data_IF_726054163838
#
_entry.id   IF_726054163838
#
_cell.length_a   1.000
_cell.length_b   1.000
_cell.length_c   1.000
_cell.angle_alpha   90.00
_cell.angle_beta   90.00
_cell.angle_gamma   90.00
#
_symmetry.space_group_name_H-M   'P 1'
#
loop_
_entity.id
_entity.type
_entity.pdbx_description
1 polymer ?
#
# COMPACT_ATOMS: atom_id res chain seq x y z
N UNK A 1 19.34 -12.47 39.77
CA UNK A 1 17.92 -12.87 38.49
C UNK A 1 18.56 -12.46 37.08
N UNK A 2 18.41 -13.03 36.40
CA UNK A 2 18.53 -12.96 35.03
C UNK A 2 17.16 -12.80 34.82
N UNK A 3 16.81 -11.85 33.86
CA UNK A 3 15.45 -11.99 33.17
C UNK A 3 15.95 -12.32 32.01
N UNK A 4 16.04 -14.17 31.65
CA UNK A 4 15.94 -14.63 30.36
C UNK A 4 14.80 -13.84 29.49
N UNK A 5 15.13 -12.94 28.61
CA UNK A 5 14.37 -12.00 27.76
C UNK A 5 13.74 -13.00 26.91
N UNK A 6 12.32 -13.72 27.04
CA UNK A 6 11.55 -14.58 26.57
C UNK A 6 11.51 -14.11 25.03
N UNK A 7 11.81 -14.72 23.88
CA UNK A 7 11.67 -14.40 22.72
C UNK A 7 10.40 -14.72 21.92
N UNK A 8 9.88 -13.15 21.88
CA UNK A 8 8.62 -13.50 21.16
C UNK A 8 8.47 -14.47 20.32
N UNK A 9 7.28 -15.12 20.17
CA UNK A 9 7.19 -15.89 19.09
C UNK A 9 6.90 -15.64 17.80
N UNK A 10 7.84 -16.49 16.31
CA UNK A 10 8.03 -15.72 15.39
C UNK A 10 6.36 -14.77 14.57
N UNK A 11 5.66 -15.87 15.07
CA UNK A 11 4.04 -15.08 14.49
C UNK A 11 3.67 -13.99 15.18
N UNK A 12 3.62 -13.57 16.39
CA UNK A 12 4.01 -12.11 16.56
C UNK A 12 4.69 -11.04 16.30
N UNK A 13 6.05 -11.18 15.92
CA UNK A 13 7.16 -10.57 14.94
C UNK A 13 6.03 -10.33 13.32
N UNK A 14 6.02 -11.47 12.51
CA UNK A 14 5.16 -11.17 10.99
C UNK A 14 4.05 -10.52 11.94
N UNK A 15 3.57 -10.72 12.88
CA UNK A 15 2.09 -9.86 12.92
C UNK A 15 2.20 -8.14 12.70
N UNK A 16 3.11 -7.79 13.86
CA UNK A 16 3.32 -6.35 13.91
C UNK A 16 4.14 -5.73 12.55
N UNK A 17 4.88 -6.40 11.99
CA UNK A 17 5.15 -6.04 10.38
C UNK A 17 4.43 -5.75 9.69
N UNK A 18 3.36 -6.95 9.52
CA UNK A 18 2.49 -6.54 8.60
C UNK A 18 1.23 -5.42 8.93
N UNK A 19 0.80 -5.58 10.73
CA UNK A 19 0.32 -4.44 10.82
C UNK A 19 0.82 -2.88 10.59
N UNK A 20 2.18 -2.66 10.84
CA UNK A 20 3.21 -1.60 10.75
C UNK A 20 2.60 -1.21 9.21
N UNK A 21 3.06 -2.17 8.20
CA UNK A 21 3.15 -1.70 6.88
C UNK A 21 2.13 -1.53 6.24
N UNK A 22 0.71 -2.50 6.65
CA UNK A 22 -0.48 -2.03 6.36
C UNK A 22 -1.10 -0.23 6.69
N UNK A 23 -0.36 -0.07 7.94
CA UNK A 23 -0.99 1.32 8.15
C UNK A 23 0.45 2.29 7.23
N UNK A 24 1.31 1.91 7.19
CA UNK A 24 2.38 2.69 6.10
C UNK A 24 2.12 2.84 4.65
N UNK A 25 1.20 1.23 4.26
CA UNK A 25 0.55 1.20 2.73
C UNK A 25 -0.49 2.47 3.08
N UNK A 26 -1.66 2.38 3.81
CA UNK A 26 -2.31 2.81 4.08
C UNK A 26 -2.96 4.49 4.04
N UNK A 27 -1.47 5.35 4.65
CA UNK A 27 -1.32 6.47 4.82
C UNK A 27 -0.40 6.94 3.18
N UNK A 28 0.22 5.94 3.31
CA UNK A 28 1.22 6.78 1.63
C UNK A 28 -0.30 6.56 0.63
N UNK A 29 -0.92 5.57 0.55
CA UNK A 29 -2.06 5.54 -0.10
C UNK A 29 -3.04 6.54 -0.42
N UNK A 30 -3.54 7.50 0.73
CA UNK A 30 -4.29 7.99 1.42
C UNK A 30 -3.63 9.67 0.75
N UNK A 31 -2.21 9.69 1.25
CA UNK A 31 -1.73 10.86 0.44
C UNK A 31 -1.54 10.93 -1.42
N UNK A 32 -1.13 9.89 -1.82
CA UNK A 32 -1.47 9.51 -3.10
C UNK A 32 -2.82 10.35 -3.72
N UNK A 33 -3.98 9.35 -2.91
CA UNK A 33 -5.13 9.27 -3.83
C UNK A 33 -5.51 11.31 -3.44
N UNK A 34 -5.11 11.97 -1.94
CA UNK A 34 -4.79 13.27 -2.23
C UNK A 34 -4.55 14.09 -3.12
N UNK A 35 -3.27 13.68 -3.59
CA UNK A 35 -2.46 14.39 -4.83
C UNK A 35 -2.92 14.20 -5.51
N UNK A 36 -3.92 13.12 -6.45
CA UNK A 36 -4.98 12.85 -7.73
C UNK A 36 -5.72 13.92 -7.24
N UNK A 37 -6.12 14.36 -5.91
CA UNK A 37 -7.26 15.11 -6.01
C UNK A 37 -7.03 16.75 -6.51
N UNK A 38 -6.14 16.83 -5.79
CA UNK A 38 -5.02 18.38 -5.52
C UNK A 38 -4.39 18.50 -7.20
N UNK A 39 -4.21 17.86 -8.31
CA UNK A 39 -3.77 18.23 -9.12
C UNK A 39 -4.97 17.90 -10.12
N UNK A 40 -5.98 17.08 -9.50
CA UNK A 40 -7.60 17.71 -10.68
C UNK A 40 -7.00 16.31 -12.01
N UNK A 41 -5.98 15.42 -11.66
CA UNK A 41 -5.68 14.55 -13.08
C UNK A 41 -6.23 13.44 -12.43
N UNK A 42 -7.06 12.86 -13.65
CA UNK A 42 -7.67 11.44 -13.19
C UNK A 42 -9.04 11.42 -12.40
N UNK A 43 -9.24 12.38 -11.47
CA UNK A 43 -9.71 12.33 -10.22
C UNK A 43 -11.31 11.75 -10.46
N UNK A 44 -11.83 12.21 -11.71
CA UNK A 44 -13.68 12.09 -11.31
C UNK A 44 -13.68 12.93 -10.05
N UNK A 45 -13.08 13.53 -9.50
CA UNK A 45 -13.87 13.85 -8.03
C UNK A 45 -14.23 15.20 -8.57
N UNK A 46 -15.54 15.39 -7.71
CA UNK A 46 -16.62 14.54 -7.01
C UNK A 46 -17.33 14.05 -7.56
N UNK A 47 -17.30 12.86 -7.47
CA UNK A 47 -18.46 11.55 -7.91
C UNK A 47 -18.73 12.18 -9.72
N UNK A 48 -18.03 11.61 -10.86
CA UNK A 48 -18.51 11.75 -11.89
C UNK A 48 -19.24 10.69 -12.40
N UNK A 49 -20.46 10.24 -13.15
CA UNK A 49 -20.82 9.19 -13.23
C UNK A 49 -19.75 7.78 -13.89
N UNK A 50 -19.43 8.03 -14.43
CA UNK A 50 -18.18 7.61 -14.77
C UNK A 50 -16.99 6.66 -14.00
N UNK A 51 -16.69 5.67 -14.21
CA UNK A 51 -16.06 5.22 -13.39
C UNK A 51 -14.49 5.15 -13.89
N UNK A 52 -13.28 5.77 -13.10
CA UNK A 52 -12.34 6.15 -13.33
C UNK A 52 -10.97 5.50 -13.13
N UNK A 53 -10.01 4.98 -13.47
CA UNK A 53 -9.09 4.40 -12.77
C UNK A 53 -8.63 5.07 -11.45
N UNK A 54 -8.70 6.09 -11.00
CA UNK A 54 -8.65 6.69 -9.83
C UNK A 54 -10.06 6.23 -8.65
N UNK A 55 -11.33 6.40 -9.30
CA UNK A 55 -12.31 6.15 -8.49
C UNK A 55 -12.50 4.36 -8.04
N UNK A 56 -11.80 3.75 -9.21
CA UNK A 56 -11.50 2.50 -9.02
C UNK A 56 -10.89 2.16 -8.07
N UNK A 57 -9.37 2.32 -8.11
CA UNK A 57 -8.63 2.81 -7.07
C UNK A 57 -8.71 2.42 -5.88
N UNK A 58 -10.03 3.53 -5.09
CA UNK A 58 -10.30 3.34 -3.81
C UNK A 58 -10.91 2.24 -3.33
N UNK A 59 -11.37 1.48 -4.12
CA UNK A 59 -11.97 0.30 -3.52
C UNK A 59 -10.56 -0.59 -2.84
N UNK A 60 -9.16 -0.07 -3.19
CA UNK A 60 -8.61 -0.75 -2.12
C UNK A 60 -8.43 -0.58 -0.76
N UNK A 61 -9.23 0.51 -0.31
CA UNK A 61 -9.70 0.39 1.26
C UNK A 61 -10.33 -0.55 1.54
N UNK A 62 -11.01 -0.88 1.22
CA UNK A 62 -12.17 -2.01 1.39
C UNK A 62 -11.26 -3.56 1.19
N UNK A 63 -9.92 -3.69 1.15
CA UNK A 63 -9.31 -4.85 1.55
C UNK A 63 -8.29 -4.60 2.64
N UNK A 64 -7.86 -3.05 2.54
CA UNK A 64 -7.05 -2.37 3.23
C UNK A 64 -7.63 -3.13 4.68
N UNK A 65 -8.45 -1.77 5.15
CA UNK A 65 -9.50 -1.44 6.68
C UNK A 65 -9.37 -3.42 7.02
N UNK A 66 -10.20 -4.10 6.29
CA UNK A 66 -10.30 -5.75 6.82
C UNK A 66 -9.02 -6.30 7.77
N UNK A 67 -7.83 -6.25 6.70
CA UNK A 67 -6.20 -6.36 6.69
C UNK A 67 -6.21 -6.00 8.00
N UNK A 68 -5.74 -4.79 8.29
CA UNK A 68 -5.85 -4.14 9.57
C UNK A 68 -6.50 -4.62 11.05
N UNK A 69 -7.86 -4.56 10.50
CA UNK A 69 -8.31 -5.32 11.64
C UNK A 69 -8.33 -6.70 12.04
N UNK A 70 -7.89 -7.18 11.25
CA UNK A 70 -7.57 -9.05 11.50
C UNK A 70 -6.26 -8.92 12.50
N UNK A 71 -5.29 -8.14 11.76
CA UNK A 71 -4.38 -8.11 12.12
C UNK A 71 -4.77 -7.70 13.95
N UNK A 72 -5.21 -6.50 14.48
CA UNK A 72 -6.05 -5.96 15.38
C UNK A 72 -6.68 -6.82 16.51
N UNK A 73 -6.88 -8.11 15.77
CA UNK A 73 -7.57 -8.86 16.83
C UNK A 73 -6.42 -10.14 16.92
N UNK A 74 -5.25 -9.97 16.83
CA UNK A 74 -4.42 -10.88 16.78
C UNK A 74 -4.09 -12.01 15.77
N UNK A 75 -4.77 -12.08 14.88
CA UNK A 75 -4.46 -12.66 13.58
C UNK A 75 -3.37 -12.56 12.59
N UNK A 76 -2.34 -12.79 12.10
CA UNK A 76 -1.91 -12.60 11.23
C UNK A 76 -2.02 -12.21 9.77
N UNK A 77 -2.87 -12.81 9.25
CA UNK A 77 -3.42 -12.69 8.27
C UNK A 77 -2.50 -12.42 6.61
N UNK A 78 -1.98 -13.21 7.00
CA UNK A 78 -0.46 -13.00 5.92
C UNK A 78 -0.75 -13.30 4.34
N UNK A 79 -1.87 -14.12 4.14
CA UNK A 79 -1.98 -14.37 2.82
C UNK A 79 -3.15 -13.49 2.25
N UNK A 80 -4.04 -12.57 3.27
CA UNK A 80 -4.75 -11.56 2.32
C UNK A 80 -3.73 -10.68 3.09
N UNK A 81 -2.91 -9.77 3.60
CA UNK A 81 -1.58 -9.10 3.34
C UNK A 81 -0.73 -9.36 1.87
N UNK A 82 -0.71 -10.31 1.72
CA UNK A 82 -0.22 -10.64 0.04
C UNK A 82 -1.27 -10.36 -0.67
N UNK A 83 -2.19 -10.84 -0.89
CA UNK A 83 -2.91 -10.86 -1.99
C UNK A 83 -3.30 -8.73 -2.15
N UNK A 84 -3.20 -8.43 -0.78
CA UNK A 84 -3.47 -6.81 -0.72
C UNK A 84 -2.70 -6.16 -1.15
N UNK A 85 -1.28 -6.68 -1.32
CA UNK A 85 -0.80 -5.92 -1.94
C UNK A 85 0.16 -5.90 -3.28
N UNK A 86 -0.22 -6.96 -3.80
CA UNK A 86 -0.29 -7.41 -5.01
C UNK A 86 -1.59 -6.94 -6.20
N UNK A 87 -2.48 -6.70 -5.40
CA UNK A 87 -3.61 -5.88 -6.48
C UNK A 87 -3.26 -4.35 -6.18
N UNK A 88 -2.57 -4.05 -5.29
CA UNK A 88 -2.81 -2.37 -4.62
C UNK A 88 -1.08 -2.16 -5.70
N UNK A 89 -0.44 -3.16 -6.11
CA UNK A 89 0.87 -3.12 -6.96
C UNK A 89 0.46 -3.22 -8.80
N UNK A 90 -0.55 -3.98 -8.64
CA UNK A 90 -1.00 -3.95 -10.00
C UNK A 90 -1.84 -2.50 -10.63
N UNK A 91 -2.53 -2.19 -9.39
CA UNK A 91 -3.17 -0.68 -9.49
C UNK A 91 -2.25 0.11 -10.09
N UNK A 92 -0.85 0.53 -9.12
CA UNK A 92 -0.58 1.50 -9.33
C UNK A 92 0.58 1.52 -9.88
N UNK A 93 1.05 -0.01 -11.02
CA UNK A 93 1.46 -0.19 -11.92
C UNK A 93 0.35 -0.17 -12.85
N UNK A 94 -0.49 -0.34 -13.36
CA UNK A 94 -1.29 -0.39 -14.27
C UNK A 94 -1.08 1.38 -14.33
N UNK A 95 -1.63 2.50 -13.35
CA UNK A 95 -1.97 3.80 -13.56
C UNK A 95 -0.86 4.43 -13.70
N UNK A 96 0.17 4.00 -13.63
CA UNK A 96 1.19 5.17 -13.68
C UNK A 96 2.26 4.47 -14.79
N UNK A 97 2.64 2.92 -15.33
CA UNK A 97 3.48 2.48 -16.19
C UNK A 97 3.03 1.90 -17.39
N UNK A 98 1.88 1.67 -17.44
CA UNK A 98 1.16 1.14 -18.72
C UNK A 98 0.00 1.88 -19.68
N UNK A 99 -0.22 1.72 -20.97
CA UNK A 99 -0.84 2.13 -21.65
C UNK A 99 -0.45 3.69 -22.23
N UNK A 100 -0.99 4.60 -23.06
CA UNK A 100 -1.25 5.77 -23.74
C UNK A 100 -1.40 6.63 -22.68
N UNK A 101 -2.61 6.13 -21.95
CA UNK A 101 -3.04 7.00 -20.67
C UNK A 101 -2.41 7.46 -19.09
N UNK A 102 -1.24 6.67 -19.36
CA UNK A 102 -0.47 6.24 -18.00
C UNK A 102 -0.47 7.93 -17.38
N UNK A 103 -0.16 8.10 -15.63
CA UNK A 103 0.12 9.22 -15.69
C UNK A 103 1.93 8.87 -15.26
N UNK A 104 2.88 9.39 -16.42
CA UNK A 104 4.13 9.27 -16.25
C UNK A 104 4.34 10.01 -14.89
N UNK A 105 5.51 9.03 -13.76
CA UNK A 105 5.52 9.58 -12.39
C UNK A 105 6.09 11.22 -12.78
N UNK A 106 7.00 11.38 -13.52
CA UNK A 106 8.42 12.45 -13.73
C UNK A 106 7.16 13.55 -14.31
N UNK A 107 6.79 13.49 -15.55
CA UNK A 107 5.61 14.79 -16.33
C UNK A 107 4.43 15.10 -15.80
N UNK A 108 3.49 13.25 -15.03
CA UNK A 108 2.39 13.98 -14.74
C UNK A 108 2.10 14.28 -12.90
N UNK A 109 3.27 13.43 -11.88
CA UNK A 109 3.37 13.66 -10.73
C UNK A 109 3.79 14.74 -10.39
N UNK A 110 4.83 14.74 -10.37
CA UNK A 110 6.29 15.95 -10.33
C UNK A 110 6.22 17.31 -11.40
N UNK A 111 5.84 17.43 -12.92
CA UNK A 111 6.16 18.58 -13.42
C UNK A 111 5.05 18.91 -13.52
N UNK A 112 3.53 18.75 -12.60
CA UNK A 112 2.41 19.35 -12.55
C UNK A 112 2.33 20.63 -11.33
N UNK A 113 2.88 20.47 -10.57
CA UNK A 113 3.22 21.69 -9.79
C UNK A 113 4.18 22.65 -10.27
N UNK A 114 3.78 23.59 -9.69
CA UNK A 114 4.52 25.05 -9.98
C UNK A 114 5.28 25.05 -9.01
N UNK A 115 5.45 24.37 -7.80
CA UNK A 115 6.61 24.49 -7.09
C UNK A 115 7.62 23.23 -7.21
N UNK A 116 8.64 23.27 -7.08
CA UNK A 116 9.58 22.03 -7.00
C UNK A 116 9.18 21.19 -5.94
N UNK A 117 9.08 21.86 -4.99
CA UNK A 117 8.60 21.03 -3.64
C UNK A 117 7.59 20.45 -2.99
N UNK A 118 6.39 20.88 -3.59
CA UNK A 118 5.16 20.20 -3.97
C UNK A 118 5.40 18.81 -4.73
N UNK A 119 5.70 19.21 -5.83
CA UNK A 119 6.27 17.80 -6.69
C UNK A 119 7.14 16.80 -6.25
N UNK A 120 8.31 17.11 -5.75
CA UNK A 120 8.74 16.48 -5.02
C UNK A 120 7.93 15.34 -3.62
N UNK A 121 7.56 16.24 -3.07
CA UNK A 121 6.64 15.39 -2.34
C UNK A 121 5.90 14.77 -2.38
N UNK A 122 4.88 14.66 -4.16
CA UNK A 122 3.83 14.00 -4.23
C UNK A 122 5.21 12.92 -5.15
N UNK A 123 5.84 13.17 -5.55
CA UNK A 123 6.89 11.76 -6.11
C UNK A 123 7.12 11.22 -4.62
N UNK A 124 7.87 11.34 -3.88
CA UNK A 124 7.72 10.76 -2.70
C UNK A 124 6.76 10.44 -1.99
N UNK A 125 5.47 10.58 -2.13
CA UNK A 125 4.18 9.81 -1.49
C UNK A 125 4.21 8.92 -2.62
N UNK A 126 4.26 8.77 -3.50
CA UNK A 126 4.39 7.67 -4.95
C UNK A 126 5.25 6.58 -5.05
N UNK A 127 6.54 6.88 -4.51
CA UNK A 127 7.61 6.03 -4.43
C UNK A 127 7.51 5.21 -3.23
N UNK A 128 7.19 6.01 -1.98
CA UNK A 128 6.95 5.41 -0.49
C UNK A 128 5.73 4.73 -0.70
N UNK A 129 4.67 4.56 -1.48
CA UNK A 129 3.71 3.68 -1.59
C UNK A 129 4.27 2.70 -2.28
N UNK A 130 4.64 2.47 -3.28
CA UNK A 130 5.31 1.68 -3.92
C UNK A 130 6.30 0.60 -2.87
N UNK A 131 7.21 1.60 -2.88
CA UNK A 131 8.00 0.75 -1.85
C UNK A 131 7.43 -0.04 -0.64
N UNK A 132 6.37 0.81 -0.05
CA UNK A 132 5.67 0.13 1.11
C UNK A 132 4.49 -1.56 0.58
N UNK A 133 4.24 -1.08 -0.52
CA UNK A 133 3.72 -2.16 -1.22
C UNK A 133 4.80 -3.55 -1.46
N UNK A 134 5.80 -3.17 -2.18
CA UNK A 134 6.54 -4.41 -1.82
C UNK A 134 7.11 -4.74 -0.34
N UNK A 135 7.25 -3.68 0.11
CA UNK A 135 7.95 -4.61 1.59
C UNK A 135 6.53 -5.07 2.16
N UNK A 136 5.48 -4.92 2.12
CA UNK A 136 4.41 -5.59 2.77
C UNK A 136 4.28 -7.39 2.02
N UNK A 137 4.54 -6.94 -0.15
CA UNK A 137 4.51 -8.73 -0.76
C UNK A 137 5.24 -9.54 0.07
N UNK A 138 6.51 -8.56 0.33
CA UNK A 138 7.98 -9.47 0.42
C UNK A 138 7.62 -10.22 1.86
N UNK A 139 7.42 -9.46 3.25
CA UNK A 139 7.21 -9.64 4.25
C UNK A 139 5.88 -10.70 4.08
N UNK A 140 4.89 -10.42 3.78
CA UNK A 140 3.41 -11.13 3.73
C UNK A 140 3.75 -12.59 3.21
N UNK A 141 4.88 -12.48 1.82
CA UNK A 141 5.11 -13.69 1.58
C UNK A 141 6.48 -14.44 2.12
N UNK A 142 6.95 -13.99 3.09
CA UNK A 142 7.86 -15.34 3.89
C UNK A 142 6.98 -15.64 5.31
N UNK A 143 6.20 -14.49 5.76
CA UNK A 143 5.40 -15.10 6.38
C UNK A 143 4.36 -16.44 6.41
N UNK A 144 3.87 -16.76 5.26
CA UNK A 144 3.62 -17.98 4.79
C UNK A 144 4.03 -18.74 4.22
N UNK A 145 5.08 -18.22 4.10
CA UNK A 145 6.49 -19.64 4.02
C UNK A 145 6.60 -20.59 5.49
N UNK A 146 6.85 -19.55 5.70
CA UNK A 146 7.47 -20.41 7.62
C UNK A 146 6.28 -20.46 7.84
N UNK A 147 5.51 -20.14 7.72
CA UNK A 147 4.08 -20.94 8.57
C UNK A 147 3.61 -22.35 8.36
N UNK A 148 3.79 -22.32 6.80
CA UNK A 148 3.90 -24.15 6.40
C UNK A 148 5.29 -24.87 6.66
N UNK A 149 6.03 -24.31 7.14
CA UNK A 149 7.24 -25.49 7.59
C UNK A 149 7.13 -25.86 8.78
N UNK A 150 6.26 -24.77 9.72
CA UNK A 150 5.99 -25.04 11.35
C UNK A 150 4.73 -26.05 11.53
N UNK A 151 4.32 -26.77 10.21
CA UNK A 151 3.15 -27.83 10.44
C UNK A 151 3.26 -29.04 10.37
N UNK A 152 5.11 -29.34 9.74
CA UNK A 152 5.47 -30.88 9.13
C UNK A 152 6.12 -31.41 10.61
#
# INVERSE_FOLDING_TARGET
MDRVAEARPLWERWRRWLLALGFFVTVFGVLHHVDHVVRGNHSGWPFQEEVTPFTFSLLIYALLLPGIYMNLRGRVAARWWLFVALVGLALAFSVHFVGAEREAPIRDVYGVYDSPLWGALALVVLIGLLLGLVALAVTAFRAVMTSRHGRR
#
